data_IF_733623782972
#
_entry.id   IF_733623782972
#
_cell.length_a   1.000
_cell.length_b   1.000
_cell.length_c   1.000
_cell.angle_alpha   90.00
_cell.angle_beta   90.00
_cell.angle_gamma   90.00
#
_symmetry.space_group_name_H-M   'P 1'
#
loop_
_entity.id
_entity.type
_entity.pdbx_description
1 polymer ?
#
# COMPACT_ATOMS: atom_id res chain seq x y z
N UNK A 1 -85.66 104.31 -23.36
CA UNK A 1 -84.83 103.50 -22.41
C UNK A 1 -85.00 102.21 -22.23
N UNK A 2 -83.20 101.26 -22.21
CA UNK A 2 -82.59 101.71 -20.84
C UNK A 2 -83.03 99.98 -20.36
N UNK A 3 -82.23 99.23 -20.69
CA UNK A 3 -80.39 99.31 -20.66
C UNK A 3 -79.90 98.33 -21.33
N UNK A 4 -78.79 97.53 -21.57
CA UNK A 4 -77.64 96.62 -20.77
C UNK A 4 -77.64 95.66 -21.40
N UNK A 5 -76.82 95.07 -21.95
CA UNK A 5 -76.19 93.73 -22.91
C UNK A 5 -74.88 93.32 -21.53
N UNK A 6 -74.88 92.15 -21.40
CA UNK A 6 -73.78 91.56 -20.61
C UNK A 6 -73.48 90.34 -21.44
N UNK A 7 -72.27 90.26 -22.43
CA UNK A 7 -71.97 89.15 -22.92
C UNK A 7 -70.96 88.34 -22.13
N UNK A 8 -71.17 86.85 -21.65
CA UNK A 8 -70.07 86.27 -21.21
C UNK A 8 -70.18 84.70 -21.75
N UNK A 9 -68.63 84.83 -22.22
CA UNK A 9 -67.83 84.12 -23.60
C UNK A 9 -67.38 82.71 -22.44
N UNK A 10 -67.96 81.70 -22.60
CA UNK A 10 -67.99 80.56 -21.88
C UNK A 10 -66.81 79.84 -22.42
N UNK A 11 -65.66 79.54 -21.68
CA UNK A 11 -64.49 79.14 -22.24
C UNK A 11 -64.44 77.50 -21.95
N UNK A 12 -64.49 76.56 -22.56
CA UNK A 12 -63.89 74.98 -22.11
C UNK A 12 -62.30 74.83 -21.70
N UNK A 13 -61.95 74.50 -20.66
CA UNK A 13 -60.96 74.06 -20.61
C UNK A 13 -60.95 72.22 -20.05
N UNK A 14 -60.68 71.46 -20.89
CA UNK A 14 -59.68 70.60 -20.51
C UNK A 14 -59.90 69.42 -19.56
N UNK A 15 -60.11 67.93 -20.51
CA UNK A 15 -60.24 66.96 -19.73
C UNK A 15 -58.77 66.68 -19.29
N UNK A 16 -59.16 66.35 -18.10
CA UNK A 16 -57.95 66.19 -16.63
C UNK A 16 -57.16 64.61 -16.93
N UNK A 17 -56.01 64.92 -18.01
CA UNK A 17 -55.70 63.46 -17.73
C UNK A 17 -55.15 62.67 -16.89
N UNK A 18 -55.61 62.05 -16.49
CA UNK A 18 -55.65 61.44 -14.87
C UNK A 18 -54.10 60.65 -15.23
N UNK A 19 -53.24 61.39 -14.51
CA UNK A 19 -51.21 60.76 -13.97
C UNK A 19 -51.34 59.94 -13.45
N UNK A 20 -51.49 58.82 -14.39
CA UNK A 20 -51.29 57.52 -14.11
C UNK A 20 -50.42 56.97 -13.07
N UNK A 21 -50.60 57.05 -11.79
CA UNK A 21 -49.30 56.95 -10.83
C UNK A 21 -49.14 56.03 -10.43
N UNK A 22 -47.26 55.66 -10.93
CA UNK A 22 -46.73 54.50 -10.99
C UNK A 22 -46.53 53.90 -9.88
N UNK A 23 -47.72 54.76 -8.55
CA UNK A 23 -47.26 53.52 -7.34
C UNK A 23 -47.46 52.00 -6.98
N UNK A 24 -48.60 51.94 -7.90
CA UNK A 24 -48.63 50.30 -7.68
C UNK A 24 -47.58 49.84 -8.29
N UNK A 25 -46.42 50.19 -9.75
CA UNK A 25 -45.10 49.75 -10.15
C UNK A 25 -44.59 49.49 -8.99
N UNK A 26 -44.29 51.20 -8.69
CA UNK A 26 -43.11 51.08 -7.45
C UNK A 26 -43.33 50.44 -6.22
N UNK A 27 -44.69 50.22 -5.54
CA UNK A 27 -44.75 49.18 -4.38
C UNK A 27 -44.32 47.58 -4.62
N UNK A 28 -44.52 46.78 -5.96
CA UNK A 28 -44.46 45.59 -6.80
C UNK A 28 -42.58 45.89 -6.59
N UNK A 29 -42.32 46.93 -7.27
CA UNK A 29 -40.63 46.47 -7.37
C UNK A 29 -39.97 46.52 -5.74
N UNK A 30 -40.61 47.47 -4.98
CA UNK A 30 -40.19 47.71 -3.65
C UNK A 30 -40.53 45.80 -2.74
N UNK A 31 -41.33 45.43 -3.20
CA UNK A 31 -41.81 43.95 -2.55
C UNK A 31 -41.01 43.30 -2.98
N UNK A 32 -40.34 43.54 -4.15
CA UNK A 32 -39.64 42.53 -5.08
C UNK A 32 -38.52 42.98 -4.24
N UNK A 33 -37.82 43.49 -4.39
CA UNK A 33 -36.24 43.84 -3.79
C UNK A 33 -36.51 43.50 -2.57
N UNK A 34 -37.22 43.66 -1.77
CA UNK A 34 -37.96 43.20 -0.27
C UNK A 34 -37.22 41.58 -0.01
N UNK A 35 -38.48 40.88 -0.94
CA UNK A 35 -38.13 38.94 -1.20
C UNK A 35 -36.52 38.83 -1.77
N UNK A 36 -36.12 39.29 -2.95
CA UNK A 36 -34.50 39.40 -3.25
C UNK A 36 -33.43 39.79 -2.20
N UNK A 37 -34.22 40.36 -1.40
CA UNK A 37 -32.90 40.76 0.07
C UNK A 37 -33.09 39.74 0.92
N UNK A 38 -34.56 39.18 1.31
CA UNK A 38 -34.91 38.56 2.36
C UNK A 38 -34.18 37.12 1.64
N UNK A 39 -34.32 36.48 0.24
CA UNK A 39 -33.55 35.24 -0.10
C UNK A 39 -32.27 35.21 0.49
N UNK A 40 -31.49 36.58 -0.52
CA UNK A 40 -29.78 36.53 0.17
C UNK A 40 -29.57 36.51 1.04
N UNK A 41 -29.97 37.43 1.77
CA UNK A 41 -29.78 37.32 3.41
C UNK A 41 -29.85 36.18 3.78
N UNK A 42 -31.04 34.83 3.67
CA UNK A 42 -31.19 33.55 4.25
C UNK A 42 -29.81 32.76 3.40
N UNK A 43 -29.86 32.81 1.93
CA UNK A 43 -28.90 32.41 1.65
C UNK A 43 -27.40 32.32 2.49
N UNK A 44 -26.95 33.52 2.58
CA UNK A 44 -25.68 33.94 3.20
C UNK A 44 -25.77 33.24 4.84
N UNK A 45 -26.98 33.45 5.49
CA UNK A 45 -27.09 32.60 7.12
C UNK A 45 -27.14 31.52 6.62
N UNK A 46 -27.18 30.58 5.77
CA UNK A 46 -27.22 29.51 5.73
C UNK A 46 -26.20 28.76 4.92
N UNK A 47 -24.91 29.11 4.13
CA UNK A 47 -23.88 29.52 4.21
C UNK A 47 -22.82 29.34 4.81
N UNK A 48 -23.25 30.72 5.92
CA UNK A 48 -22.43 30.97 6.81
C UNK A 48 -22.63 30.05 8.41
N UNK A 49 -23.77 29.19 8.33
CA UNK A 49 -23.89 28.58 9.13
C UNK A 49 -23.48 27.18 8.88
N UNK A 50 -23.38 26.67 7.24
CA UNK A 50 -23.08 25.69 6.75
C UNK A 50 -21.26 25.28 7.33
N UNK A 51 -20.55 26.83 7.40
CA UNK A 51 -19.01 26.79 6.99
C UNK A 51 -18.28 27.06 8.74
N UNK A 52 -19.35 27.10 9.87
CA UNK A 52 -19.12 27.60 11.25
C UNK A 52 -18.42 26.11 11.67
N UNK A 53 -17.06 26.63 12.12
CA UNK A 53 -16.48 25.36 12.20
C UNK A 53 -16.44 24.74 13.36
N UNK A 54 -16.91 25.42 14.86
CA UNK A 54 -17.28 25.04 15.54
C UNK A 54 -18.91 24.14 15.63
N UNK A 55 -19.63 24.08 15.04
CA UNK A 55 -20.84 23.38 14.86
C UNK A 55 -20.37 22.30 13.91
N UNK A 56 -19.67 21.92 13.33
CA UNK A 56 -19.93 20.33 12.17
C UNK A 56 -17.96 19.97 12.66
N UNK A 57 -17.92 19.43 13.61
CA UNK A 57 -16.39 19.32 13.67
C UNK A 57 -16.39 18.29 12.51
N UNK A 58 -14.91 17.58 11.94
CA UNK A 58 -14.83 16.68 11.18
C UNK A 58 -15.10 15.07 12.34
N UNK A 59 -15.69 14.63 13.02
CA UNK A 59 -16.36 13.90 13.61
C UNK A 59 -16.03 12.67 14.04
N UNK A 60 -16.12 12.25 12.88
CA UNK A 60 -16.16 10.40 12.12
C UNK A 60 -15.38 10.21 11.16
N UNK A 61 -14.41 9.68 11.30
CA UNK A 61 -13.51 8.71 10.51
C UNK A 61 -13.98 7.21 9.98
N UNK A 62 -14.93 6.87 9.07
CA UNK A 62 -15.32 5.24 8.92
C UNK A 62 -14.15 4.61 7.64
N UNK A 63 -13.44 4.11 8.18
CA UNK A 63 -12.39 3.51 7.28
C UNK A 63 -12.80 1.51 7.10
N UNK A 64 -12.95 1.55 5.73
CA UNK A 64 -13.08 0.05 5.49
C UNK A 64 -12.38 -0.53 4.00
N UNK A 65 -12.15 -1.86 4.14
CA UNK A 65 -11.26 -2.26 3.23
C UNK A 65 -10.20 -3.33 3.83
N UNK A 66 -9.57 -4.93 3.43
CA UNK A 66 -8.95 -5.79 4.12
C UNK A 66 -7.85 -4.56 4.63
N UNK A 67 -7.46 -4.81 5.55
CA UNK A 67 -6.32 -3.92 6.35
C UNK A 67 -5.26 -5.00 7.00
N UNK A 68 -4.50 -4.87 6.35
CA UNK A 68 -3.42 -5.83 6.77
C UNK A 68 -2.52 -5.49 7.54
N UNK A 69 -1.85 -3.98 6.94
CA UNK A 69 -0.34 -2.99 7.25
C UNK A 69 -0.87 -2.15 7.96
N UNK A 70 -2.32 -0.97 8.08
CA UNK A 70 -2.87 0.14 7.72
C UNK A 70 -3.32 0.16 9.09
N UNK A 71 -3.36 1.41 10.10
CA UNK A 71 -3.79 1.24 11.31
C UNK A 71 -4.88 2.76 11.00
N UNK A 72 -5.64 2.73 11.96
CA UNK A 72 -6.78 4.27 12.33
C UNK A 72 -5.67 5.23 12.50
N UNK A 73 -4.62 5.32 13.18
CA UNK A 73 -3.83 6.15 13.26
C UNK A 73 -2.69 6.72 12.35
N UNK A 74 -2.18 5.64 11.38
CA UNK A 74 -1.66 5.97 9.96
C UNK A 74 -2.44 7.36 9.23
N UNK A 75 -3.71 6.93 8.89
CA UNK A 75 -4.69 7.76 8.19
C UNK A 75 -4.79 8.70 8.55
N UNK A 76 -5.21 8.98 10.17
CA UNK A 76 -5.19 10.15 11.03
C UNK A 76 -3.74 10.77 10.76
N UNK A 77 -2.87 10.63 11.07
CA UNK A 77 -1.41 11.48 10.85
C UNK A 77 -1.28 12.32 9.23
N UNK A 78 -1.78 11.18 8.53
CA UNK A 78 -1.62 11.53 6.86
C UNK A 78 -2.77 12.57 6.59
N UNK A 79 -3.72 12.55 7.54
CA UNK A 79 -4.48 13.82 7.08
C UNK A 79 -3.80 14.82 7.87
N UNK A 80 -3.89 14.91 8.81
CA UNK A 80 -3.09 15.97 9.82
C UNK A 80 -1.75 16.79 9.08
N UNK A 81 -1.24 15.59 8.55
CA UNK A 81 -0.04 16.72 8.26
C UNK A 81 -0.61 17.53 6.30
N UNK A 82 -1.64 17.35 6.25
CA UNK A 82 -2.10 18.42 5.09
C UNK A 82 -2.05 19.45 6.14
N UNK A 83 -1.91 19.95 7.12
CA UNK A 83 -2.78 21.21 8.61
C UNK A 83 -3.34 21.12 8.96
N UNK A 84 -3.82 22.28 9.56
CA UNK A 84 -5.02 22.03 10.53
C UNK A 84 -6.76 21.65 10.17
N UNK A 85 -7.25 20.45 11.21
CA UNK A 85 -8.16 20.28 10.29
C UNK A 85 -10.06 21.00 9.70
N UNK A 86 -9.44 21.67 8.81
CA UNK A 86 -10.63 22.48 8.46
C UNK A 86 -12.32 21.93 8.44
N UNK A 87 -13.13 22.49 7.95
CA UNK A 87 -14.66 22.03 8.30
C UNK A 87 -15.26 21.23 7.51
N UNK A 88 -15.80 19.83 7.88
CA UNK A 88 -15.84 19.06 6.29
C UNK A 88 -16.41 19.38 5.59
N UNK A 89 -17.01 20.68 5.49
CA UNK A 89 -17.81 21.11 4.31
C UNK A 89 -16.33 21.92 3.18
N UNK A 90 -15.42 22.52 3.93
CA UNK A 90 -13.99 23.01 3.25
C UNK A 90 -12.80 22.12 2.85
N UNK A 91 -13.33 20.84 3.23
CA UNK A 91 -11.89 20.17 3.15
C UNK A 91 -12.00 19.31 2.23
N UNK A 92 -11.04 19.55 1.19
CA UNK A 92 -10.98 18.01 -0.09
C UNK A 92 -10.65 17.10 0.10
N UNK A 93 -11.74 16.41 -0.41
CA UNK A 93 -11.54 14.78 -0.14
C UNK A 93 -10.40 14.44 -1.61
N UNK A 94 -10.31 15.01 -2.88
CA UNK A 94 -9.28 14.41 -3.54
C UNK A 94 -8.01 14.67 -2.77
N UNK A 95 -7.53 15.75 -2.28
CA UNK A 95 -6.18 15.81 -1.11
C UNK A 95 -6.22 15.01 -0.33
N UNK A 96 -6.85 14.45 0.56
CA UNK A 96 -6.73 13.35 1.18
C UNK A 96 -6.84 12.43 0.86
N UNK A 97 -7.90 11.83 -0.74
CA UNK A 97 -7.07 10.82 -1.13
C UNK A 97 -5.98 10.32 -1.51
N UNK A 98 -5.21 11.36 -2.52
CA UNK A 98 -3.58 11.46 -2.72
C UNK A 98 -2.91 11.55 -1.36
N UNK A 99 -2.86 12.17 -0.24
CA UNK A 99 -2.13 12.01 0.54
C UNK A 99 -2.08 10.57 1.47
N UNK A 100 -3.60 9.93 1.29
CA UNK A 100 -3.40 8.88 1.75
C UNK A 100 -2.84 7.70 0.77
N UNK A 101 -2.52 7.86 -0.55
CA UNK A 101 -2.12 6.99 -1.57
C UNK A 101 -0.94 7.67 -1.25
N UNK A 102 0.07 8.26 -0.44
CA UNK A 102 1.30 8.74 -0.34
C UNK A 102 1.55 7.68 0.66
N UNK A 103 0.75 7.38 1.15
CA UNK A 103 1.28 5.44 2.03
C UNK A 103 2.16 4.30 0.97
N UNK A 104 2.88 4.28 0.90
CA UNK A 104 3.57 3.21 -0.08
C UNK A 104 2.89 2.14 -0.16
N UNK A 105 2.52 1.27 0.71
CA UNK A 105 2.00 0.36 0.64
C UNK A 105 0.10 0.75 0.00
N UNK A 106 -0.66 1.38 0.19
CA UNK A 106 -1.94 1.21 -0.60
C UNK A 106 -1.66 1.46 -1.75
N UNK A 107 -2.21 0.42 -2.66
CA UNK A 107 -2.73 0.62 -3.71
C UNK A 107 -3.47 1.72 -4.39
N UNK A 108 -4.84 1.79 -4.04
CA UNK A 108 -5.82 2.24 -4.08
C UNK A 108 -6.24 3.08 -2.60
N UNK A 109 -6.79 4.86 -2.55
CA UNK A 109 -7.91 4.92 -1.65
C UNK A 109 -8.88 5.45 -2.40
N UNK A 110 -10.29 5.43 -1.83
CA UNK A 110 -11.83 6.22 -2.06
C UNK A 110 -12.15 7.26 -1.03
N UNK A 111 -12.05 8.00 -0.84
CA UNK A 111 -12.15 8.96 -0.09
C UNK A 111 -13.66 9.57 -0.62
N UNK A 112 -14.65 9.77 0.31
CA UNK A 112 -16.02 10.70 0.07
C UNK A 112 -16.48 10.83 1.47
N UNK A 113 -17.08 11.88 1.40
CA UNK A 113 -18.08 12.89 2.30
C UNK A 113 -19.40 12.22 2.34
N UNK A 114 -19.95 11.53 3.72
CA UNK A 114 -21.70 10.94 3.93
C UNK A 114 -21.64 12.00 4.70
N UNK A 115 -23.12 12.51 4.47
CA UNK A 115 -23.70 13.86 5.37
C UNK A 115 -24.17 12.88 6.58
N UNK A 116 -24.35 13.21 7.80
CA UNK A 116 -24.10 15.23 8.20
C UNK A 116 -22.73 15.29 8.31
N UNK A 117 -22.13 14.21 9.18
CA UNK A 117 -20.48 14.53 9.50
C UNK A 117 -19.14 13.49 9.50
N UNK A 118 -19.73 12.51 8.32
CA UNK A 118 -18.96 11.58 8.07
C UNK A 118 -17.87 11.57 6.90
N UNK A 119 -16.65 11.22 7.19
CA UNK A 119 -15.62 10.85 6.01
C UNK A 119 -15.49 9.08 5.73
N UNK A 120 -16.10 8.72 4.69
CA UNK A 120 -16.13 7.17 4.11
C UNK A 120 -14.67 6.97 3.94
N UNK A 121 -13.60 6.30 4.26
CA UNK A 121 -12.45 5.83 3.22
C UNK A 121 -12.44 4.00 3.31
N UNK A 122 -12.41 4.06 1.61
CA UNK A 122 -12.26 2.65 1.65
C UNK A 122 -10.58 2.42 0.71
N UNK A 123 -10.41 1.48 1.54
CA UNK A 123 -8.73 1.37 1.38
C UNK A 123 -8.63 0.15 0.71
N UNK A 124 -7.71 -0.42 -0.46
CA UNK A 124 -6.84 -1.52 -1.29
C UNK A 124 -5.75 -1.71 -0.76
N UNK A 125 -4.79 -2.32 0.03
CA UNK A 125 -3.48 -2.49 -0.53
C UNK A 125 -2.94 -3.15 -1.00
N UNK A 126 -1.45 -3.19 -1.23
CA UNK A 126 -0.47 -3.97 -2.03
C UNK A 126 -0.76 -5.51 -0.95
N UNK A 127 -0.93 -6.83 -2.08
CA UNK A 127 -0.41 -7.99 -1.58
C UNK A 127 0.68 -8.52 -1.74
N UNK A 128 1.66 -8.20 -1.18
CA UNK A 128 2.90 -8.56 -1.30
C UNK A 128 3.07 -10.69 -1.86
N UNK A 129 3.80 -10.55 -3.14
CA UNK A 129 3.93 -12.40 -3.48
C UNK A 129 5.60 -12.42 -3.22
N UNK A 130 6.36 -11.45 -2.96
CA UNK A 130 7.72 -11.48 -2.64
C UNK A 130 8.44 -10.03 -2.50
N UNK A 131 10.01 -10.98 -1.39
CA UNK A 131 10.52 -9.31 -1.19
C UNK A 131 11.25 -8.89 -2.54
N UNK A 132 11.75 -7.41 -2.49
CA UNK A 132 12.34 -7.01 -3.26
C UNK A 132 13.20 -6.38 -3.02
N UNK A 133 14.71 -6.63 -3.42
CA UNK A 133 15.95 -6.08 -3.44
C UNK A 133 16.11 -5.59 -1.89
N UNK A 134 15.81 -6.81 -0.87
CA UNK A 134 15.79 -6.73 0.88
C UNK A 134 14.82 -5.75 1.47
N UNK A 135 14.50 -4.11 1.25
CA UNK A 135 14.02 -3.33 1.45
C UNK A 135 12.09 -3.09 1.01
N UNK A 136 12.38 -3.69 -0.34
CA UNK A 136 10.75 -3.69 -1.14
C UNK A 136 9.79 -4.97 -1.12
N UNK A 137 9.20 -4.74 -1.68
CA UNK A 137 7.87 -5.87 -1.88
C UNK A 137 7.92 -5.39 -3.15
N UNK A 138 7.06 -6.70 -3.97
CA UNK A 138 6.42 -6.39 -4.82
C UNK A 138 5.52 -7.44 -5.18
N UNK A 139 4.39 -7.20 -5.78
CA UNK A 139 2.92 -7.08 -5.48
C UNK A 139 2.75 -8.29 -6.86
N UNK A 140 1.75 -9.07 -7.12
CA UNK A 140 1.45 -10.15 -8.24
C UNK A 140 1.59 -9.35 -9.71
N UNK A 141 1.02 -7.88 -9.73
CA UNK A 141 1.44 -7.38 -10.98
C UNK A 141 2.91 -6.85 -10.95
N UNK A 142 3.34 -7.00 -10.33
CA UNK A 142 4.86 -6.21 -10.41
C UNK A 142 5.20 -4.79 -9.80
N UNK A 143 3.62 -4.82 -8.91
CA UNK A 143 4.36 -3.16 -8.85
C UNK A 143 4.71 -3.59 -7.37
N UNK A 144 6.33 -2.66 -7.08
CA UNK A 144 7.37 -2.51 -6.42
C UNK A 144 6.10 -1.44 -5.13
N UNK A 145 6.38 -1.73 -3.84
CA UNK A 145 6.29 -0.94 -3.01
C UNK A 145 7.02 -1.20 -1.14
N UNK A 146 6.89 -0.13 -0.56
CA UNK A 146 7.61 -0.33 0.81
C UNK A 146 6.43 -0.53 2.08
N UNK A 147 6.50 -1.72 3.36
CA UNK A 147 5.83 -1.68 4.44
C UNK A 147 7.22 -1.25 5.53
N UNK A 148 6.81 -0.66 6.41
CA UNK A 148 7.51 -0.69 7.72
C UNK A 148 7.96 -2.38 8.30
N UNK A 149 9.19 -2.40 8.93
CA UNK A 149 9.83 -3.31 8.79
C UNK A 149 9.03 -4.11 10.26
N UNK A 150 8.59 -3.56 11.18
CA UNK A 150 8.23 -3.93 11.87
C UNK A 150 6.78 -4.96 12.03
N UNK A 151 6.06 -4.33 10.67
CA UNK A 151 4.87 -4.59 10.43
C UNK A 151 4.68 -5.99 8.99
N UNK A 152 5.57 -6.03 8.61
CA UNK A 152 5.96 -7.06 8.01
C UNK A 152 6.35 -8.60 8.84
N UNK A 153 5.08 -9.03 9.26
CA UNK A 153 4.96 -10.45 9.70
C UNK A 153 5.88 -11.61 9.42
N UNK A 154 6.12 -12.58 9.93
CA UNK A 154 6.93 -13.19 9.88
C UNK A 154 6.96 -14.42 8.86
N UNK A 155 6.21 -13.85 7.63
CA UNK A 155 6.00 -14.53 6.49
C UNK A 155 7.43 -15.08 5.33
N UNK A 156 6.86 -16.20 5.08
CA UNK A 156 8.42 -16.77 4.43
C UNK A 156 7.56 -16.42 3.23
N UNK A 157 8.75 -15.64 2.25
CA UNK A 157 8.80 -15.18 0.82
C UNK A 157 9.84 -15.38 0.30
N UNK A 158 9.45 -15.64 -0.95
CA UNK A 158 10.60 -15.71 -2.13
C UNK A 158 11.21 -14.31 -2.17
N UNK A 159 12.92 -14.35 -2.24
CA UNK A 159 13.76 -13.08 -2.28
C UNK A 159 13.92 -12.87 -4.19
N UNK A 160 13.60 -11.77 -4.22
CA UNK A 160 13.68 -11.38 -5.69
C UNK A 160 14.83 -10.12 -5.84
N UNK A 161 15.49 -10.28 -6.69
CA UNK A 161 16.85 -9.06 -6.98
C UNK A 161 16.58 -9.07 -7.92
N UNK A 162 17.07 -7.20 -8.69
CA UNK A 162 17.28 -7.27 -9.73
C UNK A 162 17.43 -5.25 -10.27
N UNK A 163 17.63 -5.05 -10.97
CA UNK A 163 18.16 -3.56 -11.39
C UNK A 163 16.88 -2.95 -11.10
N UNK A 164 16.83 -1.81 -11.31
CA UNK A 164 15.25 -1.07 -11.03
C UNK A 164 14.75 -0.86 -12.37
N UNK A 165 13.21 -1.29 -12.11
CA UNK A 165 12.53 -1.03 -13.52
C UNK A 165 12.20 -2.33 -13.79
N UNK A 166 13.27 -3.40 -13.18
CA UNK A 166 13.05 -5.23 -13.67
C UNK A 166 12.40 -5.52 -12.72
N UNK A 167 11.69 -5.15 -12.09
CA UNK A 167 10.18 -5.98 -10.58
C UNK A 167 9.68 -6.89 -11.93
N UNK A 168 8.83 -6.72 -12.77
CA UNK A 168 8.07 -7.34 -13.72
C UNK A 168 8.99 -8.57 -14.37
N UNK A 169 9.90 -8.32 -14.83
CA UNK A 169 10.56 -9.34 -15.54
C UNK A 169 12.06 -10.34 -14.64
N UNK A 170 11.97 -9.58 -13.50
CA UNK A 170 12.32 -11.16 -12.29
C UNK A 170 11.00 -11.79 -11.75
N UNK A 171 10.02 -10.92 -11.59
CA UNK A 171 9.07 -11.91 -11.07
C UNK A 171 8.57 -12.72 -12.21
N UNK A 172 8.54 -12.65 -13.43
CA UNK A 172 7.89 -13.26 -14.60
C UNK A 172 8.59 -14.22 -14.99
N UNK A 173 10.30 -14.36 -14.84
CA UNK A 173 11.10 -14.97 -14.69
C UNK A 173 11.11 -15.98 -13.54
N UNK A 174 11.13 -15.95 -12.16
CA UNK A 174 10.69 -16.42 -11.14
C UNK A 174 9.36 -17.01 -10.97
N UNK A 175 8.91 -16.67 -11.92
CA UNK A 175 7.04 -17.67 -12.25
C UNK A 175 7.54 -18.61 -12.91
N UNK A 176 8.32 -18.66 -13.74
CA UNK A 176 8.68 -19.61 -14.87
C UNK A 176 9.52 -20.83 -14.38
N UNK A 177 10.24 -20.09 -13.44
CA UNK A 177 11.43 -20.86 -12.93
C UNK A 177 11.04 -21.85 -11.84
N UNK A 178 10.34 -21.33 -11.46
CA UNK A 178 9.58 -22.14 -9.84
C UNK A 178 8.54 -23.12 -10.37
N UNK A 179 8.16 -22.51 -11.11
CA UNK A 179 6.73 -23.59 -11.99
C UNK A 179 7.51 -24.84 -12.27
N UNK A 180 8.85 -25.16 -12.81
CA UNK A 180 9.78 -26.12 -12.96
C UNK A 180 9.87 -26.99 -12.40
N UNK A 181 10.99 -25.74 -11.58
CA UNK A 181 11.41 -26.47 -10.25
C UNK A 181 10.55 -26.97 -9.14
N UNK A 182 9.12 -27.04 -8.71
CA UNK A 182 7.77 -27.45 -7.91
C UNK A 182 7.63 -28.43 -8.61
N UNK A 183 7.43 -28.85 -9.94
CA UNK A 183 7.33 -29.75 -10.79
C UNK A 183 7.85 -31.39 -10.43
N UNK A 184 9.29 -30.67 -9.54
CA UNK A 184 10.49 -31.77 -9.08
C UNK A 184 10.38 -31.67 -7.52
N UNK A 185 9.82 -31.41 -6.69
CA UNK A 185 9.68 -30.63 -5.42
C UNK A 185 11.16 -29.77 -5.37
N UNK A 186 11.40 -29.10 -5.79
CA UNK A 186 12.58 -27.84 -5.64
C UNK A 186 11.48 -26.65 -5.19
N UNK A 187 12.26 -26.16 -4.16
CA UNK A 187 11.36 -25.00 -3.31
C UNK A 187 12.24 -24.16 -4.02
N UNK A 188 12.33 -22.69 -4.29
CA UNK A 188 12.62 -21.59 -4.86
C UNK A 188 12.67 -20.96 -4.05
N UNK A 189 14.00 -20.41 -3.27
CA UNK A 189 13.90 -19.27 -2.15
C UNK A 189 14.18 -18.03 -2.74
N UNK A 190 15.10 -17.86 -3.22
CA UNK A 190 16.17 -16.71 -4.24
C UNK A 190 15.90 -16.54 -5.32
N UNK A 191 15.72 -15.32 -6.26
CA UNK A 191 16.04 -15.28 -7.45
C UNK A 191 16.77 -13.86 -7.61
N UNK A 192 18.19 -13.78 -8.53
CA UNK A 192 18.47 -12.78 -8.95
C UNK A 192 18.69 -12.52 -10.25
N UNK A 193 18.54 -11.25 -11.10
CA UNK A 193 18.99 -11.22 -12.18
C UNK A 193 19.44 -9.90 -12.30
N UNK A 194 21.10 -10.00 -12.64
CA UNK A 194 22.10 -9.15 -12.66
C UNK A 194 21.89 -7.25 -13.91
N UNK A 195 22.25 -6.62 -13.86
CA UNK A 195 21.77 -5.63 -15.60
C UNK A 195 22.21 -6.23 -16.51
N UNK A 196 23.11 -7.19 -16.52
CA UNK A 196 23.65 -7.80 -17.70
C UNK A 196 22.29 -9.01 -18.21
N UNK A 197 21.53 -9.08 -17.64
CA UNK A 197 20.04 -10.33 -17.73
C UNK A 197 21.07 -11.63 -17.44
N UNK A 198 22.03 -11.75 -16.54
CA UNK A 198 22.53 -13.23 -15.91
C UNK A 198 21.97 -13.21 -14.68
N UNK A 199 21.24 -14.83 -14.69
CA UNK A 199 20.24 -15.11 -13.31
C UNK A 199 20.97 -15.98 -12.65
N UNK A 200 20.47 -16.50 -11.11
CA UNK A 200 21.23 -16.95 -10.30
C UNK A 200 20.06 -16.87 -9.71
N UNK A 201 19.96 -18.43 -9.14
CA UNK A 201 19.01 -18.93 -8.58
C UNK A 201 19.66 -19.65 -6.68
N UNK A 202 18.76 -19.43 -5.70
CA UNK A 202 18.63 -19.94 -4.42
C UNK A 202 17.86 -21.09 -4.04
N UNK A 203 18.16 -22.43 -4.11
CA UNK A 203 17.17 -23.45 -3.39
C UNK A 203 16.48 -23.31 -1.84
N UNK A 204 15.72 -23.76 -1.00
CA UNK A 204 15.91 -24.18 0.28
C UNK A 204 16.82 -24.54 0.77
N UNK A 205 17.23 -25.38 0.13
CA UNK A 205 18.41 -26.61 0.68
C UNK A 205 19.37 -25.34 0.55
N UNK A 206 19.48 -24.18 0.67
CA UNK A 206 21.18 -23.25 0.23
C UNK A 206 21.63 -23.54 -0.58
N UNK A 207 21.22 -24.06 -1.95
CA UNK A 207 21.89 -24.43 -3.16
C UNK A 207 22.01 -23.11 -4.12
N UNK A 208 23.21 -22.88 -4.79
CA UNK A 208 22.98 -21.45 -5.34
C UNK A 208 23.12 -21.99 -6.98
N UNK A 209 22.44 -22.05 -7.77
CA UNK A 209 22.61 -22.13 -9.54
C UNK A 209 23.13 -20.95 -9.66
N UNK A 210 23.93 -20.97 -10.52
CA UNK A 210 24.27 -19.91 -11.45
C UNK A 210 23.95 -20.36 -12.94
N UNK A 211 23.11 -19.63 -13.88
CA UNK A 211 21.74 -20.11 -15.05
C UNK A 211 22.95 -19.30 -15.80
N UNK A 212 23.38 -18.11 -15.29
CA UNK A 212 23.72 -16.89 -17.09
C UNK A 212 22.52 -16.37 -17.52
N UNK A 213 23.11 -16.14 -18.73
CA UNK A 213 21.75 -15.28 -19.63
C UNK A 213 20.98 -15.65 -20.43
N UNK A 214 21.57 -16.63 -21.23
CA UNK A 214 21.09 -17.32 -22.28
C UNK A 214 20.55 -18.88 -21.91
N UNK A 215 19.39 -19.77 -22.28
CA UNK A 215 18.96 -20.95 -22.77
C UNK A 215 18.99 -21.35 -21.08
N UNK A 216 17.98 -20.66 -20.04
CA UNK A 216 17.79 -20.86 -18.83
C UNK A 216 17.57 -22.14 -18.77
N UNK A 217 16.10 -22.35 -19.52
CA UNK A 217 15.65 -23.31 -19.06
C UNK A 217 16.05 -24.84 -19.44
N UNK A 218 16.90 -25.05 -20.69
CA UNK A 218 17.73 -26.07 -20.65
C UNK A 218 18.57 -25.87 -20.04
N UNK A 219 19.01 -24.99 -19.17
CA UNK A 219 20.67 -24.96 -17.81
C UNK A 219 19.54 -25.42 -17.13
N UNK A 220 18.33 -25.05 -16.46
CA UNK A 220 17.33 -25.47 -15.61
C UNK A 220 16.88 -27.11 -15.38
N UNK A 221 16.80 -27.71 -16.49
CA UNK A 221 16.35 -29.05 -17.01
C UNK A 221 18.19 -29.72 -16.87
N UNK A 222 18.95 -29.60 -17.30
CA UNK A 222 20.13 -29.96 -17.47
C UNK A 222 20.10 -30.25 -15.82
N UNK A 223 20.20 -29.13 -14.61
CA UNK A 223 20.47 -29.12 -13.30
C UNK A 223 19.23 -30.84 -12.93
N UNK A 224 18.34 -30.10 -12.63
CA UNK A 224 17.31 -31.85 -12.45
C UNK A 224 17.70 -32.80 -12.71
N UNK A 225 18.49 -32.77 -14.09
CA UNK A 225 18.71 -34.44 -14.35
C UNK A 225 19.95 -34.49 -13.63
N UNK A 226 20.86 -33.92 -13.40
CA UNK A 226 22.01 -33.78 -12.74
C UNK A 226 21.94 -34.25 -11.31
N UNK A 227 20.97 -33.49 -10.88
CA UNK A 227 20.47 -33.75 -9.42
C UNK A 227 20.92 -34.51 -8.29
N UNK A 228 19.98 -35.99 -8.81
CA UNK A 228 20.23 -37.29 -8.35
C UNK A 228 21.92 -37.87 -8.54
N UNK A 229 22.39 -37.52 -9.13
CA UNK A 229 23.90 -37.95 -9.58
C UNK A 229 24.17 -37.52 -8.58
N UNK A 230 24.64 -36.15 -8.48
CA UNK A 230 25.13 -35.15 -7.40
C UNK A 230 25.15 -35.45 -6.40
N UNK A 231 23.70 -35.59 -5.61
CA UNK A 231 22.70 -35.64 -4.35
C UNK A 231 24.05 -37.47 -3.82
N UNK A 232 24.25 -38.52 -4.91
CA UNK A 232 24.65 -39.40 -4.37
C UNK A 232 26.16 -39.70 -4.13
N UNK A 233 26.90 -38.54 -4.60
CA UNK A 233 28.11 -38.18 -4.29
C UNK A 233 28.63 -37.58 -3.27
N UNK A 234 27.72 -36.31 -2.87
CA UNK A 234 27.86 -36.10 -1.99
C UNK A 234 27.82 -37.13 -0.61
N UNK A 235 26.92 -37.84 -0.48
CA UNK A 235 26.45 -38.61 0.83
C UNK A 235 27.84 -39.24 0.77
N UNK A 236 28.38 -40.12 -0.54
CA UNK A 236 29.61 -41.26 -0.39
C UNK A 236 30.89 -40.41 -0.14
N UNK A 237 30.98 -38.98 0.00
CA UNK A 237 32.00 -38.24 0.93
C UNK A 237 31.85 -37.28 1.83
N UNK A 238 30.40 -37.22 2.24
CA UNK A 238 30.26 -36.62 3.19
C UNK A 238 30.31 -35.08 3.38
N UNK A 239 29.95 -34.74 2.01
CA UNK A 239 29.36 -33.41 1.64
C UNK A 239 28.26 -33.16 1.08
N UNK A 240 28.27 -32.49 0.82
CA UNK A 240 26.98 -31.25 0.64
C UNK A 240 26.52 -30.02 -0.84
N UNK A 241 25.89 -30.65 -1.75
CA UNK A 241 25.74 -29.22 -2.63
C UNK A 241 26.02 -27.94 -2.17
N UNK A 242 26.93 -27.11 -2.78
CA UNK A 242 27.05 -25.68 -2.48
C UNK A 242 26.23 -25.04 -3.50
N UNK A 243 27.23 -25.54 -4.73
CA UNK A 243 26.82 -24.97 -6.01
C UNK A 243 26.44 -25.10 -7.20
N UNK A 244 26.00 -24.96 -8.11
CA UNK A 244 25.92 -25.65 -9.78
C UNK A 244 26.19 -25.03 -10.56
N UNK A 245 27.12 -24.76 -11.23
CA UNK A 245 27.55 -23.69 -12.58
C UNK A 245 27.21 -23.98 -13.66
N UNK A 246 25.90 -23.87 -14.19
CA UNK A 246 25.07 -24.47 -15.59
C UNK A 246 25.73 -23.50 -16.62
N UNK A 247 26.58 -22.65 -16.53
CA UNK A 247 26.82 -21.25 -17.21
C UNK A 247 28.01 -22.33 -18.66
N UNK A 248 27.81 -23.16 -18.71
CA UNK A 248 28.64 -24.18 -19.88
C UNK A 248 27.48 -24.39 -21.19
N UNK A 249 28.00 -24.89 -21.79
CA UNK A 249 27.13 -25.11 -22.67
C UNK A 249 26.44 -26.66 -22.72
N UNK A 250 27.41 -27.60 -22.43
CA UNK A 250 26.93 -28.83 -22.74
C UNK A 250 27.77 -29.85 -21.03
N UNK A 251 27.83 -28.77 -20.16
CA UNK A 251 28.63 -28.85 -18.66
C UNK A 251 28.08 -28.33 -17.38
N UNK A 252 28.34 -28.98 -16.28
CA UNK A 252 28.33 -28.15 -14.70
C UNK A 252 29.92 -28.31 -14.15
N UNK A 253 29.84 -26.89 -13.68
CA UNK A 253 30.99 -27.27 -12.53
C UNK A 253 30.01 -27.48 -11.17
N UNK A 254 30.93 -28.10 -10.47
CA UNK A 254 29.92 -28.26 -9.19
C UNK A 254 30.66 -28.24 -7.62
N UNK A 255 30.31 -27.23 -7.01
CA UNK A 255 31.09 -27.16 -5.92
C UNK A 255 30.27 -27.60 -4.66
N UNK A 256 31.58 -28.01 -3.80
CA UNK A 256 31.25 -29.08 -2.69
C UNK A 256 31.06 -28.16 -1.05
N UNK A 257 29.98 -27.87 -0.46
CA UNK A 257 30.24 -28.25 1.12
C UNK A 257 30.41 -29.12 2.38
N UNK A 258 31.46 -28.84 3.42
CA UNK A 258 30.97 -30.22 4.07
C UNK A 258 29.57 -30.48 4.37
N UNK A 259 29.54 -31.73 4.95
CA UNK A 259 28.39 -31.68 5.65
C UNK A 259 27.98 -31.09 6.57
N UNK A 260 26.41 -30.32 6.78
CA UNK A 260 26.13 -29.77 7.86
C UNK A 260 26.38 -31.23 9.40
N UNK A 261 27.44 -30.62 9.72
CA UNK A 261 27.49 -31.76 11.03
C UNK A 261 26.11 -31.34 11.99
N UNK A 262 25.22 -32.40 12.44
CA UNK A 262 24.01 -32.50 13.12
C UNK A 262 24.62 -32.00 14.61
N UNK A 263 23.82 -30.41 14.34
CA UNK A 263 24.25 -30.24 16.12
C UNK A 263 24.29 -30.55 17.20
N UNK A 264 23.19 -31.68 17.04
CA UNK A 264 22.14 -32.27 17.74
C UNK A 264 22.66 -33.44 18.59
N UNK A 265 23.89 -33.85 17.98
CA UNK A 265 24.95 -34.95 18.31
C UNK A 265 26.00 -33.96 19.68
N UNK A 266 26.17 -32.57 18.88
CA UNK A 266 27.02 -32.52 20.11
C UNK A 266 26.89 -31.90 21.31
N UNK A 267 25.48 -31.24 21.29
CA UNK A 267 25.04 -30.85 22.28
C UNK A 267 24.66 -31.74 23.35
N UNK A 268 24.12 -33.59 22.87
CA UNK A 268 23.84 -34.30 23.60
C UNK A 268 25.11 -35.03 23.90
N UNK A 269 26.59 -34.91 23.10
CA UNK A 269 27.85 -35.20 24.01
C UNK A 269 28.41 -34.23 25.25
N UNK A 270 27.74 -32.93 25.29
CA UNK A 270 28.14 -31.85 26.02
C UNK A 270 27.45 -32.40 27.42
N UNK A 271 25.90 -32.53 27.47
CA UNK A 271 25.12 -32.60 27.94
C UNK A 271 25.47 -34.62 28.89
N UNK A 272 26.22 -35.41 28.27
CA UNK A 272 27.08 -36.78 28.32
C UNK A 272 28.39 -36.43 29.65
N UNK A 273 28.92 -35.51 28.47
CA UNK A 273 30.13 -35.67 29.41
C UNK A 273 30.11 -34.50 31.31
N UNK A 274 29.16 -33.40 31.09
CA UNK A 274 28.55 -32.82 32.42
C UNK A 274 28.07 -33.63 33.38
N UNK A 275 27.45 -34.80 32.99
CA UNK A 275 26.71 -35.62 33.66
C UNK A 275 27.71 -36.19 34.72
N UNK A 276 28.53 -37.15 33.51
CA UNK A 276 30.22 -37.91 34.39
C UNK A 276 30.47 -37.08 34.83
N UNK A 277 30.93 -35.53 34.69
CA UNK A 277 31.88 -34.77 35.74
C UNK A 277 31.36 -34.45 37.13
N UNK A 278 30.41 -34.49 36.96
CA UNK A 278 28.97 -33.96 38.22
C UNK A 278 29.24 -35.43 39.31
N UNK A 279 28.92 -36.97 38.83
CA UNK A 279 28.71 -37.66 39.52
C UNK A 279 30.13 -38.22 39.95
N UNK A 280 30.89 -37.86 38.92
CA UNK A 280 32.61 -38.08 39.86
C UNK A 280 32.98 -36.72 40.80
N UNK A 281 32.24 -35.71 40.52
CA UNK A 281 32.69 -34.83 42.18
C UNK A 281 31.58 -34.93 43.45
N UNK A 282 30.58 -35.41 42.72
CA UNK A 282 29.61 -35.94 44.29
C UNK A 282 30.51 -37.54 45.13
N UNK A 283 30.90 -38.27 44.04
CA UNK A 283 31.53 -39.92 44.66
C UNK A 283 33.05 -39.37 45.46
N UNK A 284 33.67 -38.49 44.44
CA UNK A 284 34.87 -37.72 45.64
C UNK A 284 34.63 -36.81 46.61
N UNK A 285 33.33 -36.27 46.77
CA UNK A 285 32.90 -35.87 47.99
C UNK A 285 32.35 -36.31 48.96
N UNK A 286 31.99 -37.73 48.81
CA UNK A 286 31.32 -38.47 49.96
C UNK A 286 32.21 -39.16 50.48
N UNK A 287 33.42 -39.31 49.37
CA UNK A 287 34.66 -40.37 50.15
C UNK A 287 35.24 -39.79 50.79
N UNK A 288 35.22 -38.14 51.28
CA UNK A 288 36.29 -37.36 52.02
C UNK A 288 35.49 -37.00 53.65
N UNK A 289 34.21 -37.83 53.25
CA UNK A 289 33.26 -37.50 54.83
C UNK A 289 33.54 -38.92 55.58
N UNK A 290 33.84 -39.89 55.21
CA UNK A 290 34.22 -41.06 55.94
C UNK A 290 35.72 -41.19 56.16
#
# INVERSE_FOLDING_TARGET
MSQAALNTRGREPEAKRSRRSNGGQLAGILFLLMVIGTIIWGGWMVVGWMKDTSRLPLSRMVVTGERQYTTNDDIRQAILALGAPGTFMTQDVNVIQQQIERLSWIKQASVRKQWPDELKIHLVEYVPVARWNDLLMVDAEGNSFSVPTERIGNRKMPLLYGPEGSETDVLEGYRTMNQVLAARKFTLKMVAMSARHSWQLGLEDDIRLELGRDDRERRLARFIELYPLLQRQAQGESKRLSYVDLRYDSGAAVGWAPALLDQQGVDQKKDIDQQQNSNQKQNQAQAKQQ
#
